data_IF_932655618469
#
_entry.id   IF_932655618469
#
_cell.length_a   1.000
_cell.length_b   1.000
_cell.length_c   1.000
_cell.angle_alpha   90.00
_cell.angle_beta   90.00
_cell.angle_gamma   90.00
#
_symmetry.space_group_name_H-M   'P 1'
#
loop_
_entity.id
_entity.type
_entity.pdbx_description
1 polymer ?
#
# COMPACT_ATOMS: atom_id res chain seq x y z
N UNK A 1 2.21 -13.92 -14.35
CA UNK A 1 0.59 -12.71 -14.02
C UNK A 1 0.73 -12.10 -12.69
N UNK A 2 0.33 -10.54 -12.84
CA UNK A 2 1.05 -9.57 -12.08
C UNK A 2 -0.18 -8.90 -11.06
N UNK A 3 -1.70 -9.89 -11.42
CA UNK A 3 -2.59 -10.08 -10.02
C UNK A 3 -2.86 -11.14 -9.28
N UNK A 4 -3.28 -10.88 -7.93
CA UNK A 4 -3.17 -12.27 -7.26
C UNK A 4 -5.15 -12.29 -6.45
N UNK A 5 -4.98 -12.70 -6.06
CA UNK A 5 -6.51 -12.46 -5.16
C UNK A 5 -6.34 -13.22 -3.51
N UNK A 6 -6.62 -11.67 -3.16
CA UNK A 6 -6.10 -12.05 -1.08
C UNK A 6 -8.06 -11.85 -0.77
N UNK A 7 -7.95 -12.76 0.00
CA UNK A 7 -9.25 -12.59 0.86
C UNK A 7 -10.95 -11.97 -0.46
N UNK A 8 -10.93 -12.16 -1.36
CA UNK A 8 -12.06 -11.45 -2.47
C UNK A 8 -11.16 -10.16 -2.92
N UNK A 9 -10.43 -10.19 -2.50
CA UNK A 9 -9.67 -8.63 -3.38
C UNK A 9 -8.40 -9.13 -4.36
N UNK A 10 -9.02 -8.33 -5.72
CA UNK A 10 -7.40 -8.66 -6.57
C UNK A 10 -6.70 -7.11 -6.44
N UNK A 11 -5.63 -8.10 -6.02
CA UNK A 11 -4.16 -7.36 -5.62
C UNK A 11 -3.53 -7.32 -7.08
N UNK A 12 -2.51 -6.12 -7.68
CA UNK A 12 -1.56 -6.20 -8.74
C UNK A 12 -0.32 -6.31 -8.02
N UNK A 13 0.51 -7.09 -7.88
CA UNK A 13 1.81 -7.64 -7.17
C UNK A 13 3.06 -6.95 -7.69
N UNK A 14 2.73 -5.82 -8.56
CA UNK A 14 4.04 -4.92 -9.18
C UNK A 14 4.28 -3.97 -8.02
N UNK A 15 5.31 -3.24 -8.55
CA UNK A 15 5.65 -2.05 -7.78
C UNK A 15 4.75 -1.13 -8.21
N UNK A 16 4.33 0.28 -7.61
CA UNK A 16 4.14 1.55 -7.72
C UNK A 16 5.01 2.56 -7.77
N UNK A 17 5.56 2.90 -8.99
CA UNK A 17 6.13 4.14 -9.27
C UNK A 17 6.04 5.28 -10.51
N UNK A 18 6.49 6.07 -9.93
CA UNK A 18 5.90 7.35 -11.09
C UNK A 18 4.26 7.28 -11.34
N UNK A 19 3.28 6.97 -10.63
CA UNK A 19 2.04 7.17 -10.95
C UNK A 19 1.97 5.69 -11.63
N UNK A 20 2.43 4.35 -11.82
CA UNK A 20 2.15 3.80 -12.54
C UNK A 20 2.69 1.99 -12.34
N UNK A 21 1.87 1.18 -12.59
CA UNK A 21 3.00 -0.28 -11.81
C UNK A 21 3.94 -0.42 -12.97
N UNK A 22 5.29 -1.06 -12.18
CA UNK A 22 6.30 -1.82 -12.74
C UNK A 22 6.67 -2.79 -12.25
N UNK A 23 6.81 -3.71 -13.27
CA UNK A 23 7.34 -5.02 -12.75
C UNK A 23 8.83 -5.01 -12.57
N UNK A 24 9.04 -6.25 -12.05
CA UNK A 24 10.55 -6.69 -11.57
C UNK A 24 10.60 -7.61 -12.39
N UNK A 25 12.16 -7.86 -12.80
CA UNK A 25 12.56 -9.33 -13.43
C UNK A 25 12.53 -10.32 -12.51
N UNK A 26 12.99 -10.14 -11.43
CA UNK A 26 12.50 -11.29 -10.20
C UNK A 26 11.31 -10.90 -9.61
N UNK A 27 10.54 -12.30 -8.98
CA UNK A 27 9.58 -12.40 -7.78
C UNK A 27 10.01 -13.01 -6.44
N UNK A 28 9.45 -13.00 -5.61
CA UNK A 28 8.81 -13.99 -4.24
C UNK A 28 7.89 -14.53 -4.49
N UNK A 29 7.85 -15.90 -3.68
CA UNK A 29 6.36 -16.24 -3.52
C UNK A 29 6.04 -15.77 -2.13
N UNK A 30 4.84 -15.15 -1.91
CA UNK A 30 4.24 -14.83 -0.51
C UNK A 30 3.67 -15.62 0.22
N UNK A 31 3.40 -16.13 1.15
CA UNK A 31 2.93 -17.33 1.90
C UNK A 31 2.14 -16.66 3.01
N UNK A 32 1.02 -16.97 3.46
CA UNK A 32 0.36 -16.87 4.62
C UNK A 32 1.26 -17.61 5.70
N UNK A 33 1.24 -17.19 6.83
CA UNK A 33 1.70 -17.79 7.89
C UNK A 33 0.38 -18.29 8.83
N UNK A 34 -0.91 -17.53 8.56
CA UNK A 34 -2.09 -18.08 9.55
C UNK A 34 -2.03 -20.11 8.88
N UNK A 35 -2.06 -20.22 7.72
CA UNK A 35 -1.95 -21.05 7.36
C UNK A 35 -1.16 -21.96 6.16
N UNK A 36 -0.28 -21.61 6.01
CA UNK A 36 0.89 -22.20 5.06
C UNK A 36 0.43 -21.77 3.51
N UNK A 37 -0.74 -21.17 3.34
CA UNK A 37 -1.07 -21.49 1.52
C UNK A 37 -0.25 -20.19 1.05
N UNK A 38 -0.13 -20.42 -0.35
CA UNK A 38 0.71 -19.31 -1.33
C UNK A 38 -0.56 -18.35 -1.74
N UNK A 39 0.20 -17.17 -0.50
CA UNK A 39 -0.59 -15.95 -1.66
C UNK A 39 -0.55 -15.82 -3.06
N UNK A 40 0.41 -15.90 -3.50
CA UNK A 40 0.84 -15.45 -4.80
C UNK A 40 2.31 -15.23 -5.04
N UNK A 41 2.64 -14.76 -5.97
CA UNK A 41 4.08 -14.02 -6.63
C UNK A 41 4.74 -12.57 -6.30
N UNK A 42 4.73 -12.19 -6.20
CA UNK A 42 5.24 -10.65 -5.60
C UNK A 42 6.23 -9.72 -6.09
N UNK A 43 6.74 -8.75 -6.95
CA UNK A 43 7.85 -8.32 -7.25
C UNK A 43 8.49 -8.00 -6.65
N UNK A 44 10.06 -8.49 -6.83
CA UNK A 44 11.10 -7.83 -5.73
C UNK A 44 11.90 -7.00 -6.58
N UNK A 45 11.73 -5.85 -5.83
CA UNK A 45 12.78 -4.99 -5.68
C UNK A 45 13.91 -4.84 -5.61
N UNK A 46 15.10 -4.52 -6.41
CA UNK A 46 16.57 -4.01 -6.31
C UNK A 46 16.46 -2.29 -6.53
N UNK A 47 17.84 -2.62 -6.40
CA UNK A 47 18.74 -1.08 -6.56
C UNK A 47 18.09 -0.22 -7.59
N UNK A 48 17.49 -0.87 -8.87
CA UNK A 48 16.96 -0.33 -9.81
C UNK A 48 15.74 -0.02 -9.61
N UNK A 49 14.71 -0.34 -9.00
CA UNK A 49 13.26 0.23 -8.84
C UNK A 49 13.69 0.96 -7.61
N UNK A 50 14.43 0.78 -6.38
CA UNK A 50 14.70 1.85 -5.61
C UNK A 50 14.95 3.34 -5.73
N UNK A 51 16.14 3.08 -7.12
CA UNK A 51 16.45 4.45 -7.77
C UNK A 51 15.04 4.68 -8.53
N UNK A 52 14.86 4.06 -9.18
CA UNK A 52 13.58 4.53 -9.96
C UNK A 52 12.37 5.62 -9.08
N UNK A 53 11.94 4.62 -8.34
CA UNK A 53 11.32 4.84 -7.33
C UNK A 53 11.66 6.22 -6.26
N UNK A 54 12.74 6.57 -6.04
CA UNK A 54 12.93 7.88 -5.35
C UNK A 54 13.28 9.04 -6.89
N UNK A 55 13.96 8.95 -7.83
CA UNK A 55 13.68 9.48 -8.88
C UNK A 55 12.48 10.09 -9.23
N UNK A 56 11.29 9.40 -9.77
CA UNK A 56 10.41 9.77 -9.42
C UNK A 56 9.38 10.61 -8.36
N UNK A 57 9.82 10.27 -6.98
CA UNK A 57 9.67 11.03 -5.59
C UNK A 57 10.07 12.65 -6.16
N UNK A 58 11.36 12.41 -6.37
CA UNK A 58 12.02 13.62 -6.41
C UNK A 58 11.52 14.68 -7.93
N UNK A 59 11.56 14.25 -8.62
CA UNK A 59 10.41 14.27 -9.92
C UNK A 59 9.08 15.74 -9.61
N UNK A 60 8.59 14.49 -8.75
CA UNK A 60 6.77 14.89 -8.29
C UNK A 60 6.76 15.97 -7.09
N UNK A 61 8.35 16.37 -6.11
CA UNK A 61 8.75 16.91 -5.02
C UNK A 61 8.44 18.57 -5.18
N UNK A 62 8.83 19.37 -6.53
CA UNK A 62 8.90 20.33 -6.70
C UNK A 62 7.64 21.17 -6.99
N UNK A 63 6.45 20.10 -7.50
CA UNK A 63 4.80 20.42 -7.39
C UNK A 63 3.99 20.18 -6.31
N UNK A 64 4.35 18.91 -5.40
CA UNK A 64 4.23 19.14 -4.25
C UNK A 64 4.51 20.20 -3.04
N UNK A 65 5.74 20.63 -3.12
CA UNK A 65 5.98 21.60 -2.58
C UNK A 65 5.61 23.36 -2.46
N UNK A 66 5.12 23.27 -3.99
CA UNK A 66 4.64 24.59 -4.48
C UNK A 66 3.29 24.34 -3.72
N UNK A 67 2.48 23.35 -2.84
CA UNK A 67 1.02 23.49 -3.10
C UNK A 67 0.84 24.27 -1.45
N UNK A 68 0.02 25.25 -1.20
CA UNK A 68 -0.74 25.40 -0.16
C UNK A 68 -0.65 24.58 1.32
N UNK A 69 -0.29 24.38 2.56
CA UNK A 69 -0.55 23.63 3.43
C UNK A 69 -2.59 23.46 3.47
N UNK A 70 -2.98 23.91 2.76
CA UNK A 70 -4.49 23.39 2.87
C UNK A 70 -4.69 22.56 1.56
N UNK A 71 -3.86 23.00 0.71
CA UNK A 71 -4.62 21.82 -0.61
C UNK A 71 -3.69 20.62 -0.20
N UNK A 72 -2.46 20.89 0.45
CA UNK A 72 -1.56 19.32 0.70
C UNK A 72 -2.35 18.56 1.95
N UNK A 73 -3.20 19.24 2.80
CA UNK A 73 -4.02 18.74 3.59
C UNK A 73 -5.30 18.14 3.32
N UNK A 74 -5.48 19.14 2.23
CA UNK A 74 -7.15 18.19 1.32
C UNK A 74 -6.82 16.88 1.00
N UNK A 75 -5.52 17.27 0.03
CA UNK A 75 -5.62 14.93 -0.45
C UNK A 75 -4.94 14.30 0.39
N UNK A 76 -4.54 14.74 1.81
CA UNK A 76 -4.08 13.68 2.93
C UNK A 76 -5.50 13.38 3.44
N UNK A 77 -6.88 14.13 3.53
CA UNK A 77 -8.08 13.53 3.76
C UNK A 77 -8.80 13.16 3.33
N UNK A 78 -8.18 12.93 1.70
CA UNK A 78 -9.29 12.10 0.38
C UNK A 78 -8.59 11.22 0.96
N UNK A 79 -7.04 10.32 0.99
CA UNK A 79 -6.42 9.52 1.07
C UNK A 79 -6.96 8.81 2.40
N UNK A 80 -7.26 9.46 3.53
CA UNK A 80 -7.37 9.19 4.84
C UNK A 80 -9.09 8.55 4.61
N UNK A 81 -10.08 8.88 3.62
CA UNK A 81 -11.03 9.01 3.45
C UNK A 81 -11.40 7.78 2.94
N UNK A 82 -10.45 7.54 1.68
CA UNK A 82 -10.10 6.15 0.99
C UNK A 82 -9.61 4.91 1.80
N UNK A 83 -8.77 4.91 2.94
CA UNK A 83 -8.56 3.60 3.59
C UNK A 83 -9.28 3.59 4.47
N UNK A 84 -9.92 4.24 5.43
CA UNK A 84 -11.36 4.22 5.84
C UNK A 84 -12.45 3.59 5.44
N UNK A 85 -12.77 4.09 4.16
CA UNK A 85 -13.88 3.21 3.09
C UNK A 85 -13.34 1.88 2.65
N UNK A 86 -11.85 1.61 3.09
CA UNK A 86 -11.26 0.28 2.55
C UNK A 86 -10.75 -0.73 3.96
N UNK A 87 -11.23 -0.35 4.86
CA UNK A 87 -10.62 -0.72 6.16
C UNK A 87 -11.08 -2.39 6.42
N UNK A 88 -12.20 -2.97 5.50
CA UNK A 88 -12.37 -3.97 6.10
C UNK A 88 -11.14 -5.26 4.79
N UNK A 89 -11.04 -4.54 3.86
CA UNK A 89 -10.85 -5.10 2.76
C UNK A 89 -9.14 -5.38 3.23
N UNK A 90 -8.78 -4.21 3.75
CA UNK A 90 -7.65 -4.35 4.27
C UNK A 90 -6.67 -4.81 5.23
N UNK A 91 -7.85 -5.04 6.20
CA UNK A 91 -7.78 -5.93 7.70
C UNK A 91 -7.23 -7.46 7.42
N UNK A 92 -8.38 -7.56 6.29
CA UNK A 92 -8.56 -8.98 5.80
C UNK A 92 -6.76 -9.53 5.07
N UNK A 93 -6.57 -8.56 4.31
CA UNK A 93 -5.18 -9.00 3.12
C UNK A 93 -4.19 -8.77 4.14
N UNK A 94 -3.86 -7.71 5.28
CA UNK A 94 -3.26 -7.74 6.29
C UNK A 94 -3.13 -9.10 6.95
N UNK A 95 -4.07 -9.24 7.52
CA UNK A 95 -3.79 -10.93 8.37
C UNK A 95 -3.86 -11.76 8.08
N UNK A 96 -3.81 -11.94 6.40
CA UNK A 96 -3.46 -13.14 5.53
C UNK A 96 -1.93 -13.01 5.04
N UNK A 97 -1.62 -11.87 5.30
CA UNK A 97 0.05 -11.61 4.89
C UNK A 97 0.97 -11.75 5.40
N UNK A 98 0.44 -10.92 7.39
CA UNK A 98 1.66 -11.25 8.29
C UNK A 98 0.77 -11.66 9.30
N UNK A 99 0.04 -12.82 9.52
CA UNK A 99 -0.56 -13.28 10.64
C UNK A 99 -1.22 -12.85 11.78
N UNK A 100 -1.16 -11.39 11.53
CA UNK A 100 -1.62 -10.51 12.80
C UNK A 100 -3.20 -10.67 12.68
N UNK A 101 -4.04 -10.95 14.21
CA UNK A 101 -5.34 -10.57 14.82
C UNK A 101 -6.44 -9.64 14.27
N UNK A 102 -7.37 -10.54 13.26
CA UNK A 102 -8.01 -9.50 12.01
C UNK A 102 -8.83 -8.50 12.94
N UNK A 103 -8.81 -8.83 14.48
CA UNK A 103 -9.94 -7.99 15.19
C UNK A 103 -8.84 -6.85 15.37
N UNK A 104 -7.39 -6.90 15.85
CA UNK A 104 -6.46 -5.93 16.06
C UNK A 104 -6.49 -4.81 14.88
N UNK A 105 -6.81 -5.35 14.15
CA UNK A 105 -6.83 -4.51 12.31
C UNK A 105 -7.79 -3.84 12.46
N UNK A 106 -9.03 -4.19 12.12
CA UNK A 106 -10.49 -3.75 12.95
C UNK A 106 -10.57 -2.93 13.33
N UNK A 107 -10.20 -2.89 14.56
CA UNK A 107 -10.34 -2.55 15.93
C UNK A 107 -9.12 -1.35 16.06
N UNK A 108 -8.17 -1.08 15.85
CA UNK A 108 -7.08 -0.37 16.50
C UNK A 108 -5.98 -0.43 15.08
N UNK A 109 -5.55 -1.10 14.33
CA UNK A 109 -4.68 -0.58 13.45
C UNK A 109 -5.04 0.25 12.51
N UNK A 110 -5.86 -0.17 11.53
CA UNK A 110 -6.78 0.79 10.50
C UNK A 110 -7.04 1.67 10.67
N UNK A 111 -8.00 2.22 11.83
CA UNK A 111 -8.57 3.28 12.24
C UNK A 111 -7.74 4.06 12.59
N UNK A 112 -6.44 3.55 13.29
CA UNK A 112 -5.10 4.62 13.99
C UNK A 112 -4.14 4.88 12.68
N UNK A 113 -4.15 4.32 11.62
CA UNK A 113 -3.88 4.79 10.27
C UNK A 113 -4.40 5.96 9.57
N UNK A 114 -5.47 6.00 9.32
CA UNK A 114 -6.66 6.91 8.83
C UNK A 114 -6.81 7.92 10.05
N UNK A 115 -6.36 7.75 11.30
CA UNK A 115 -6.53 8.87 12.35
C UNK A 115 -4.63 9.44 12.02
N UNK A 116 -3.72 9.26 12.01
CA UNK A 116 -2.77 9.60 12.10
C UNK A 116 -2.60 10.12 10.09
N UNK A 117 -2.92 9.76 9.21
CA UNK A 117 -3.05 10.55 8.01
C UNK A 117 -3.59 11.83 8.55
N UNK A 118 -5.30 11.79 8.99
CA UNK A 118 -5.78 12.91 9.15
C UNK A 118 -5.27 14.23 10.37
N UNK A 119 -4.14 13.45 11.11
CA UNK A 119 -3.66 14.51 12.50
C UNK A 119 -2.93 15.19 11.33
N UNK A 120 -1.94 14.68 10.74
CA UNK A 120 -0.89 15.54 9.74
C UNK A 120 -1.38 16.07 8.29
N UNK A 121 -2.58 16.05 8.52
CA UNK A 121 -3.25 16.94 6.97
C UNK A 121 -3.45 18.09 7.74
#
# INVERSE_FOLDING_TARGET
MSTITIAGVEVDTRHWIGGRRVASPETFTDVSPVDGAVLGEISRGGTAEADAAVAAAKAAFPAWARLSPRERGAILHAVADNVEAHIEQLANIETLDNGSLLRSHLRGVMPRVVMNIRFFA
#
